data_IF_613073284543
#
_entry.id   IF_613073284543
#
_cell.length_a   1.000
_cell.length_b   1.000
_cell.length_c   1.000
_cell.angle_alpha   90.00
_cell.angle_beta   90.00
_cell.angle_gamma   90.00
#
_symmetry.space_group_name_H-M   'P 1'
#
loop_
_entity.id
_entity.type
_entity.pdbx_description
1 polymer ?
#
# COMPACT_ATOMS: atom_id res chain seq x y z
N UNK A 1 1.79 -25.31 -30.67
CA UNK A 1 2.42 -24.30 -29.53
C UNK A 1 1.31 -22.79 -29.41
N UNK A 2 0.37 -22.31 -28.93
CA UNK A 2 -0.18 -21.60 -28.83
C UNK A 2 -0.84 -21.38 -27.68
N UNK A 3 0.12 -21.35 -26.45
CA UNK A 3 -0.60 -21.74 -25.03
C UNK A 3 -0.50 -20.25 -24.24
N UNK A 4 -1.76 -19.85 -23.73
CA UNK A 4 -1.65 -18.78 -22.61
C UNK A 4 -1.99 -17.39 -23.05
N UNK A 5 -3.19 -17.58 -22.87
CA UNK A 5 -3.66 -16.34 -22.08
C UNK A 5 -4.20 -17.05 -21.11
N UNK A 6 -3.44 -16.28 -20.04
CA UNK A 6 -4.19 -15.59 -18.70
C UNK A 6 -3.27 -14.15 -18.33
N UNK A 7 -3.90 -13.13 -17.32
CA UNK A 7 -4.95 -13.20 -16.59
C UNK A 7 -5.35 -11.65 -16.76
N UNK A 8 -6.34 -11.87 -17.16
CA UNK A 8 -7.33 -10.68 -15.62
C UNK A 8 -6.68 -10.77 -14.50
N UNK A 9 -5.93 -9.97 -14.43
CA UNK A 9 -5.48 -9.67 -13.25
C UNK A 9 -5.61 -8.45 -12.86
N UNK A 10 -6.94 -7.90 -12.46
CA UNK A 10 -7.22 -7.03 -11.07
C UNK A 10 -6.63 -6.04 -11.53
N UNK A 11 -7.76 -5.29 -12.71
CA UNK A 11 -7.58 -3.42 -11.72
C UNK A 11 -8.64 -3.88 -10.32
N UNK A 12 -8.59 -4.42 -9.69
CA UNK A 12 -8.91 -4.36 -8.22
C UNK A 12 -7.55 -4.05 -7.78
N UNK A 13 -7.57 -2.50 -7.90
CA UNK A 13 -6.80 -1.55 -7.03
C UNK A 13 -7.01 -2.13 -5.60
N UNK A 14 -5.60 -2.95 -4.83
CA UNK A 14 -5.95 -2.64 -3.13
C UNK A 14 -6.13 -1.14 -2.96
N UNK A 15 -6.66 -0.54 -2.40
CA UNK A 15 -7.65 0.19 -1.94
C UNK A 15 -6.77 0.91 -1.62
N UNK A 16 -5.79 1.75 -1.96
CA UNK A 16 -4.52 2.05 -1.51
C UNK A 16 -5.42 3.05 -0.17
N UNK A 17 -4.60 3.21 0.97
CA UNK A 17 -5.44 3.72 2.13
C UNK A 17 -4.66 5.19 1.83
N UNK A 18 -5.30 6.24 2.32
CA UNK A 18 -5.51 7.49 1.97
C UNK A 18 -3.56 8.08 2.64
N UNK A 19 -2.67 7.17 2.84
CA UNK A 19 -1.26 7.10 3.11
C UNK A 19 -0.78 6.49 2.51
N UNK A 20 -0.98 5.63 1.80
CA UNK A 20 -0.47 5.25 0.50
C UNK A 20 -0.43 5.72 -0.76
N UNK A 21 0.87 6.13 -0.93
CA UNK A 21 0.97 6.81 -2.47
C UNK A 21 1.10 6.21 -3.80
N UNK A 22 1.14 4.80 -3.71
CA UNK A 22 1.29 3.82 -4.32
C UNK A 22 1.07 2.36 -4.05
N UNK A 23 0.63 1.23 -5.51
CA UNK A 23 0.34 0.31 -5.03
C UNK A 23 1.31 -0.37 -4.59
N UNK A 24 1.12 -1.87 -3.16
CA UNK A 24 2.44 -2.36 -3.31
C UNK A 24 3.18 -3.51 -4.22
N UNK A 25 4.05 -3.24 -4.44
CA UNK A 25 4.81 -3.89 -5.28
C UNK A 25 5.09 -2.73 -6.48
N UNK A 26 4.69 -1.66 -6.79
CA UNK A 26 5.10 -0.31 -7.60
C UNK A 26 6.69 -0.39 -7.66
N UNK A 27 7.14 -0.71 -8.39
CA UNK A 27 9.16 -0.40 -8.58
C UNK A 27 9.18 1.13 -8.49
N UNK A 28 10.16 1.17 -7.50
CA UNK A 28 10.39 2.54 -6.58
C UNK A 28 9.40 2.81 -5.54
N UNK A 29 8.77 2.24 -4.93
CA UNK A 29 7.85 2.00 -4.02
C UNK A 29 8.15 1.53 -2.95
N UNK A 30 8.06 1.93 -1.58
CA UNK A 30 8.47 1.20 0.02
C UNK A 30 8.23 1.07 0.59
N UNK A 31 8.00 0.34 1.56
CA UNK A 31 6.65 0.83 2.76
C UNK A 31 7.98 1.62 3.61
N UNK A 32 6.77 2.85 4.27
CA UNK A 32 7.26 3.37 5.03
C UNK A 32 6.37 3.31 6.53
N UNK A 33 6.58 3.85 7.46
CA UNK A 33 6.46 4.15 8.84
C UNK A 33 4.99 4.90 8.92
N UNK A 34 3.48 4.49 8.78
CA UNK A 34 2.30 5.51 9.38
C UNK A 34 2.94 6.36 9.81
N UNK A 35 2.83 8.00 9.71
CA UNK A 35 3.26 8.47 10.44
C UNK A 35 2.14 9.42 11.53
N UNK A 36 1.17 9.46 10.99
CA UNK A 36 0.09 9.25 11.70
C UNK A 36 -0.46 8.40 13.09
N UNK A 37 -0.24 7.20 12.88
CA UNK A 37 -0.20 6.28 13.81
C UNK A 37 0.95 6.26 14.54
N UNK A 38 2.21 6.13 13.75
CA UNK A 38 3.56 6.06 14.41
C UNK A 38 3.92 4.69 14.11
N UNK A 39 3.60 3.62 13.17
CA UNK A 39 3.58 2.39 13.15
C UNK A 39 2.64 1.77 14.42
N UNK A 40 1.93 1.72 15.26
CA UNK A 40 0.77 1.04 15.51
C UNK A 40 -0.23 0.55 14.82
N UNK A 41 -0.65 0.79 13.47
CA UNK A 41 -1.67 0.44 13.17
C UNK A 41 -3.23 1.18 13.79
N UNK A 42 -3.28 1.59 14.66
CA UNK A 42 -4.25 1.83 15.46
C UNK A 42 -4.15 3.50 15.80
N UNK A 43 -5.01 4.09 15.50
CA UNK A 43 -5.35 5.48 16.58
C UNK A 43 -6.35 5.62 17.06
N UNK A 44 -5.89 5.43 18.93
CA UNK A 44 -7.10 5.20 19.92
C UNK A 44 -7.28 3.55 20.08
N UNK A 45 -8.67 3.23 19.76
CA UNK A 45 -9.19 2.14 20.45
C UNK A 45 -9.53 2.24 18.53
N UNK A 46 -9.32 2.28 17.48
CA UNK A 46 -9.76 2.27 16.50
C UNK A 46 -8.55 1.89 15.13
N UNK A 47 -8.83 1.06 14.40
CA UNK A 47 -7.89 0.65 13.16
C UNK A 47 -7.64 2.08 12.31
N UNK A 48 -6.27 2.41 12.13
CA UNK A 48 -5.23 3.52 11.93
C UNK A 48 -6.09 4.02 10.14
N UNK A 49 -6.80 5.18 9.64
CA UNK A 49 -7.18 4.68 8.37
C UNK A 49 -7.18 5.22 7.62
N UNK A 50 -5.60 5.67 7.57
CA UNK A 50 -4.53 6.26 6.86
C UNK A 50 -3.51 4.56 6.45
N UNK A 51 -3.36 4.14 7.12
CA UNK A 51 -2.67 3.30 7.09
C UNK A 51 -3.60 1.47 6.98
N UNK A 52 -5.13 1.82 6.89
CA UNK A 52 -6.24 0.33 7.08
C UNK A 52 -5.57 -0.32 7.77
N UNK A 53 -4.79 -0.01 9.42
CA UNK A 53 -4.62 -1.12 10.32
C UNK A 53 -3.18 -1.70 10.53
N UNK A 54 -2.42 -1.51 9.29
CA UNK A 54 -1.22 -1.73 8.93
C UNK A 54 0.16 -1.80 10.15
N UNK A 55 0.03 -0.24 9.77
CA UNK A 55 1.15 0.40 10.38
C UNK A 55 2.21 1.06 9.62
N UNK A 56 2.34 0.82 8.41
CA UNK A 56 2.95 1.02 7.75
C UNK A 56 2.12 1.61 6.25
N UNK A 57 2.89 2.83 5.17
CA UNK A 57 1.73 2.93 3.91
C UNK A 57 3.67 2.82 2.86
N UNK A 58 2.61 2.70 2.05
CA UNK A 58 3.71 2.43 0.58
C UNK A 58 3.74 4.07 0.13
N UNK A 59 5.37 4.47 0.10
CA UNK A 59 5.44 5.45 -0.28
C UNK A 59 6.47 5.53 -1.53
N UNK A 60 6.01 6.40 -2.37
CA UNK A 60 7.27 6.47 -3.44
C UNK A 60 8.70 6.53 -3.30
N UNK A 61 9.38 5.72 -3.02
CA UNK A 61 10.94 6.06 -2.46
C UNK A 61 11.42 6.38 -3.95
N UNK A 62 11.23 7.35 -4.83
CA UNK A 62 11.97 7.70 -5.77
C UNK A 62 13.60 8.48 -5.14
N UNK A 63 14.80 7.92 -5.38
CA UNK A 63 15.92 8.29 -5.23
C UNK A 63 16.12 9.10 -6.45
N UNK A 64 16.41 10.41 -5.88
CA UNK A 64 17.26 11.50 -6.47
C UNK A 64 17.75 11.60 -7.85
#
# INVERSE_FOLDING_TARGET
>A
MNDKRPKNVGSGKPRLHPGDQADPGTPGAGENVCRECQGTGKIGSTDCPICGGTGIVIEEIGGG
#
